data_IF_826909381193
#
_entry.id   IF_826909381193
#
_cell.length_a   1.000
_cell.length_b   1.000
_cell.length_c   1.000
_cell.angle_alpha   90.00
_cell.angle_beta   90.00
_cell.angle_gamma   90.00
#
_symmetry.space_group_name_H-M   'P 1'
#
loop_
_entity.id
_entity.type
_entity.pdbx_description
1 polymer ?
#
# COMPACT_ATOMS: atom_id res chain seq x y z
N UNK A 1 -9.51 -5.89 2.41
CA UNK A 1 -8.23 -6.35 0.94
C UNK A 1 -8.95 -5.06 0.15
N UNK A 2 -7.72 -4.31 -0.70
CA UNK A 2 -8.44 -3.36 -1.76
C UNK A 2 -8.37 -4.47 -2.85
N UNK A 3 -9.60 -4.67 -3.55
CA UNK A 3 -9.72 -5.61 -4.88
C UNK A 3 -8.73 -5.07 -5.99
N UNK A 4 -8.18 -5.24 -6.66
CA UNK A 4 -7.56 -5.49 -7.39
C UNK A 4 -5.86 -4.54 -7.32
N UNK A 5 -5.39 -4.57 -6.28
CA UNK A 5 -3.99 -4.55 -5.75
C UNK A 5 -3.05 -5.70 -5.56
N UNK A 6 -1.84 -5.51 -6.36
CA UNK A 6 -0.94 -6.88 -6.51
C UNK A 6 -0.36 -6.56 -5.25
N UNK A 7 0.13 -7.74 -4.76
CA UNK A 7 0.91 -7.77 -3.38
C UNK A 7 2.06 -8.04 -3.86
N UNK A 8 2.75 -8.01 -4.77
CA UNK A 8 3.95 -8.00 -5.31
C UNK A 8 4.77 -6.53 -5.33
N UNK A 9 6.16 -7.53 -4.68
CA UNK A 9 7.46 -6.25 -4.47
C UNK A 9 6.86 -5.19 -2.79
N UNK A 10 7.81 -4.49 -3.32
CA UNK A 10 7.80 -3.36 -2.50
C UNK A 10 6.45 -2.29 -1.82
N UNK A 11 5.73 -2.23 -2.62
CA UNK A 11 4.24 -1.36 -2.67
C UNK A 11 3.41 -2.79 -2.57
N UNK A 12 3.54 -3.72 -2.31
CA UNK A 12 2.76 -4.88 -1.84
C UNK A 12 1.45 -5.02 -0.40
N UNK A 13 1.90 -3.70 0.28
CA UNK A 13 0.85 -3.51 1.69
C UNK A 13 -0.85 -2.64 0.71
N UNK A 14 -1.68 -3.17 1.01
CA UNK A 14 -2.58 -2.54 0.83
C UNK A 14 -2.89 -1.39 1.02
N UNK A 15 -2.42 -1.18 2.47
CA UNK A 15 -2.64 0.26 3.92
C UNK A 15 -1.85 1.23 3.22
N UNK A 16 -0.45 0.37 3.05
CA UNK A 16 0.69 1.80 2.88
C UNK A 16 0.40 2.11 1.78
N UNK A 17 0.40 1.01 0.47
CA UNK A 17 0.68 1.54 -1.15
C UNK A 17 1.45 2.07 -1.51
N UNK A 18 1.52 2.94 -2.19
CA UNK A 18 2.75 3.88 -3.13
C UNK A 18 3.41 4.56 -1.64
N UNK A 19 2.70 4.73 -0.15
CA UNK A 19 3.61 5.30 1.08
C UNK A 19 4.05 3.99 1.41
N UNK A 20 4.75 2.98 1.54
CA UNK A 20 5.88 1.93 1.77
C UNK A 20 7.23 2.28 2.21
N UNK A 21 7.10 1.86 3.39
CA UNK A 21 8.63 1.97 3.61
C UNK A 21 9.24 0.99 3.79
N UNK A 22 8.64 -0.58 3.20
CA UNK A 22 9.29 -1.95 2.56
C UNK A 22 10.52 -1.27 1.48
N UNK A 23 11.61 -2.40 1.96
CA UNK A 23 12.99 -1.77 0.97
C UNK A 23 13.41 -3.30 0.68
N UNK A 24 14.48 -3.63 -0.42
CA UNK A 24 14.97 -4.63 -0.87
C UNK A 24 15.99 -5.02 -0.09
N UNK A 25 16.08 -5.86 0.90
CA UNK A 25 17.50 -6.52 1.24
C UNK A 25 18.71 -6.41 0.39
N UNK A 26 19.89 -5.48 0.26
CA UNK A 26 20.97 -5.89 -0.71
C UNK A 26 21.28 -7.34 -1.06
N UNK A 27 21.36 -8.03 -0.26
CA UNK A 27 22.04 -9.75 -0.44
C UNK A 27 21.19 -10.22 -1.54
N UNK A 28 19.96 -10.35 -0.79
CA UNK A 28 19.04 -11.38 -1.45
C UNK A 28 18.07 -10.58 -2.24
N UNK A 29 17.88 -9.23 -2.54
CA UNK A 29 16.73 -8.67 -3.11
C UNK A 29 15.19 -8.83 -3.04
N UNK A 30 15.56 -9.64 -1.54
CA UNK A 30 13.65 -9.73 -1.36
C UNK A 30 13.28 -8.62 -0.72
N UNK A 31 11.96 -8.38 -0.73
CA UNK A 31 10.96 -7.58 -0.48
C UNK A 31 10.82 -7.63 1.11
N UNK A 32 11.33 -6.83 1.94
CA UNK A 32 11.37 -6.53 3.43
C UNK A 32 10.43 -5.67 3.74
N UNK A 33 9.49 -5.64 4.89
CA UNK A 33 9.01 -4.87 5.34
C UNK A 33 8.73 -4.81 6.97
N UNK A 34 9.72 -4.94 7.40
CA UNK A 34 10.50 -4.82 8.84
C UNK A 34 10.25 -3.60 8.76
N UNK A 35 10.12 -3.19 10.51
CA UNK A 35 9.48 -1.93 10.95
C UNK A 35 8.92 -1.01 10.51
N UNK A 36 8.19 -1.52 9.09
CA UNK A 36 7.20 -0.66 8.63
C UNK A 36 6.00 -0.48 9.30
N UNK A 37 5.73 -1.29 10.39
CA UNK A 37 4.53 -1.43 10.97
C UNK A 37 3.93 -0.42 12.40
N UNK A 38 5.44 -0.09 12.79
CA UNK A 38 5.46 0.84 14.07
C UNK A 38 4.75 2.12 13.66
N UNK A 39 4.70 2.64 12.40
CA UNK A 39 4.35 3.66 12.17
C UNK A 39 2.65 3.52 12.56
N UNK A 40 1.66 2.76 12.62
CA UNK A 40 0.47 2.72 13.38
C UNK A 40 0.01 2.52 14.34
N UNK A 41 1.60 2.77 15.37
CA UNK A 41 1.32 2.63 16.70
C UNK A 41 0.80 4.28 17.12
N UNK A 42 0.55 4.35 18.15
CA UNK A 42 0.31 6.01 18.84
C UNK A 42 1.84 6.75 18.31
N UNK A 43 1.07 8.05 18.34
CA UNK A 43 2.65 9.08 18.23
C UNK A 43 3.91 8.77 19.34
N UNK A 44 3.24 8.59 20.74
CA UNK A 44 4.33 8.06 21.95
C UNK A 44 4.57 7.09 22.31
N UNK A 45 3.83 6.24 21.78
CA UNK A 45 4.13 4.77 21.87
C UNK A 45 5.61 4.21 22.27
N UNK A 46 6.23 3.93 22.82
CA UNK A 46 7.67 3.54 23.08
C UNK A 46 8.35 2.76 22.08
N UNK A 47 7.78 1.94 21.91
CA UNK A 47 8.48 1.12 20.25
C UNK A 47 9.00 2.14 19.42
N UNK A 48 8.26 2.98 19.26
CA UNK A 48 9.03 4.30 18.02
C UNK A 48 10.08 5.20 18.51
N UNK A 49 10.57 5.05 19.43
CA UNK A 49 11.44 5.54 19.76
C UNK A 49 12.38 4.70 20.39
N UNK A 50 12.43 3.46 20.14
CA UNK A 50 13.53 1.97 20.31
C UNK A 50 14.18 2.01 19.09
N UNK A 51 15.21 2.76 19.44
CA UNK A 51 16.57 2.81 18.61
C UNK A 51 17.95 1.17 18.38
N UNK A 52 17.07 0.33 19.24
CA UNK A 52 18.14 -0.60 19.45
C UNK A 52 17.57 -2.07 18.93
N UNK A 53 16.20 -2.40 19.17
CA UNK A 53 15.55 -3.57 18.96
C UNK A 53 14.76 -3.26 17.40
N UNK A 54 14.64 -2.17 16.62
CA UNK A 54 13.91 -1.89 15.62
C UNK A 54 15.27 -1.51 14.72
N UNK A 55 15.09 -0.40 13.56
CA UNK A 55 15.81 -0.11 12.94
C UNK A 55 16.64 0.81 13.71
N UNK A 56 18.60 0.03 13.56
CA UNK A 56 19.10 1.18 14.11
C UNK A 56 18.94 2.62 13.84
N UNK A 57 19.45 3.20 15.32
CA UNK A 57 19.23 4.43 15.08
C UNK A 57 18.25 5.29 14.65
N UNK A 58 17.19 4.61 14.61
CA UNK A 58 15.79 4.93 13.64
C UNK A 58 14.78 5.75 14.73
N UNK A 59 14.10 6.66 14.37
CA UNK A 59 12.95 7.32 15.92
C UNK A 59 11.87 7.10 14.14
N UNK A 60 10.97 6.36 14.31
CA UNK A 60 10.03 6.39 13.72
C UNK A 60 8.72 7.88 14.30
N UNK A 61 8.76 8.70 12.97
CA UNK A 61 8.26 9.71 13.61
C UNK A 61 6.85 10.38 12.88
N UNK A 62 7.03 9.56 11.32
CA UNK A 62 5.64 9.77 11.08
C UNK A 62 4.34 9.07 11.33
N UNK A 63 3.08 10.05 10.46
CA UNK A 63 1.87 9.97 10.68
C UNK A 63 1.18 8.23 10.07
N UNK A 64 0.56 7.76 10.34
CA UNK A 64 0.73 6.38 9.49
C UNK A 64 -0.56 7.09 8.36
N UNK A 65 -0.20 6.34 7.04
CA UNK A 65 -1.14 7.00 6.14
C UNK A 65 -2.62 6.19 6.90
N UNK A 66 -3.72 7.29 6.31
CA UNK A 66 -5.12 7.19 6.60
C UNK A 66 -5.30 6.23 5.57
N UNK A 67 -6.91 4.98 6.21
CA UNK A 67 -6.83 4.23 5.20
C UNK A 67 -8.01 5.01 4.37
N UNK A 68 -7.86 4.59 2.94
CA UNK A 68 -8.51 5.16 1.68
C UNK A 68 -9.42 4.90 1.79
N UNK A 69 -10.37 5.96 1.86
CA UNK A 69 -12.06 5.43 1.20
C UNK A 69 -12.37 4.67 0.04
N UNK A 70 -13.45 4.41 -0.16
CA UNK A 70 -14.26 3.64 -1.29
C UNK A 70 -13.67 4.45 -2.40
N UNK A 71 -14.53 5.70 -2.19
CA UNK A 71 -14.12 6.77 -3.58
C UNK A 71 -12.96 7.44 -3.46
N UNK A 72 -12.04 7.03 -2.77
CA UNK A 72 -10.60 7.77 -3.21
C UNK A 72 -9.75 6.58 -3.85
N UNK A 73 -10.03 5.76 -3.59
CA UNK A 73 -9.61 4.41 -4.43
C UNK A 73 -10.21 3.80 -5.63
N UNK A 74 -11.73 4.55 -5.72
CA UNK A 74 -12.17 4.42 -7.13
C UNK A 74 -11.54 5.96 -8.18
N UNK A 75 -11.25 7.28 -7.38
CA UNK A 75 -10.69 7.63 -8.14
C UNK A 75 -9.98 7.33 -8.68
N UNK A 76 -8.40 6.76 -7.83
CA UNK A 76 -7.21 6.09 -8.47
C UNK A 76 -7.45 5.14 -9.94
N UNK A 77 -8.62 4.24 -9.58
CA UNK A 77 -8.74 2.71 -10.43
C UNK A 77 -9.79 3.26 -11.52
N UNK A 78 -10.46 4.61 -11.64
CA UNK A 78 -11.55 4.89 -12.60
C UNK A 78 -10.68 4.58 -14.30
N UNK A 79 -9.62 5.29 -14.44
CA UNK A 79 -8.75 4.86 -15.72
C UNK A 79 -7.90 3.88 -15.83
N UNK A 80 -8.31 2.64 -14.99
CA UNK A 80 -7.47 1.39 -15.39
C UNK A 80 -8.55 0.43 -15.48
N UNK A 81 -8.42 0.39 -16.72
CA UNK A 81 -9.07 -1.00 -17.66
C UNK A 81 -9.92 -2.19 -16.54
N UNK A 82 -11.41 -2.31 -16.72
CA UNK A 82 -12.03 -3.35 -15.94
C UNK A 82 -11.65 -4.64 -16.15
N UNK A 83 -10.96 -5.11 -17.27
CA UNK A 83 -10.64 -6.58 -17.35
C UNK A 83 -9.53 -6.76 -18.24
N UNK A 84 -8.01 -7.32 -17.92
CA UNK A 84 -7.53 -7.97 -18.59
C UNK A 84 -7.29 -8.05 -19.74
N UNK A 85 -7.17 -6.79 -20.71
CA UNK A 85 -6.68 -6.95 -22.06
C UNK A 85 -5.38 -5.79 -22.01
N UNK A 86 -5.01 -4.80 -21.43
CA UNK A 86 -3.80 -4.40 -21.59
C UNK A 86 -2.76 -5.01 -20.45
N UNK A 87 -1.82 -5.62 -20.86
CA UNK A 87 -0.60 -6.34 -20.23
C UNK A 87 -0.23 -5.26 -19.27
N UNK A 88 0.23 -5.73 -17.95
CA UNK A 88 -0.07 -4.71 -17.02
C UNK A 88 1.61 -3.80 -17.00
N UNK A 89 2.66 -3.84 -18.03
CA UNK A 89 3.89 -3.17 -18.18
C UNK A 89 3.03 -2.28 -18.94
N UNK A 90 2.17 -1.75 -19.80
CA UNK A 90 1.65 -0.82 -20.28
C UNK A 90 0.68 -0.15 -19.68
N UNK A 91 0.54 -0.18 -18.69
CA UNK A 91 -0.44 0.82 -17.42
C UNK A 91 0.37 1.83 -17.01
N UNK A 92 0.49 2.91 -17.30
CA UNK A 92 1.00 4.12 -16.92
C UNK A 92 1.38 4.64 -15.46
N UNK A 93 2.63 4.31 -15.00
CA UNK A 93 3.18 4.43 -13.37
C UNK A 93 2.93 3.18 -12.77
N UNK A 94 2.85 2.05 -13.49
CA UNK A 94 2.77 0.74 -12.46
C UNK A 94 4.07 0.25 -12.44
N UNK A 95 4.12 -0.23 -11.28
CA UNK A 95 5.19 -0.65 -10.48
C UNK A 95 6.04 0.12 -10.35
N UNK A 96 5.77 1.62 -10.33
CA UNK A 96 6.25 2.62 -9.87
C UNK A 96 5.43 3.85 -8.95
N UNK A 97 4.76 4.56 -9.83
CA UNK A 97 3.54 5.15 -9.20
C UNK A 97 2.31 4.08 -8.37
N UNK A 98 1.82 2.76 -8.61
CA UNK A 98 0.86 2.59 -8.21
C UNK A 98 0.97 1.21 -7.99
N UNK A 99 -0.15 0.17 -8.00
CA UNK A 99 0.73 -1.61 -7.89
C UNK A 99 -1.49 -2.02 -8.19
N UNK A 100 -2.03 -1.00 -8.87
CA UNK A 100 -3.50 -1.43 -8.93
C UNK A 100 -3.20 -2.23 -10.14
N UNK A 101 -3.72 -3.46 -10.61
CA UNK A 101 -3.86 -4.35 -11.77
C UNK A 101 -5.12 -4.29 -12.74
N UNK A 102 -6.34 -4.09 -11.77
CA UNK A 102 -7.61 -3.85 -12.43
C UNK A 102 -8.43 -2.72 -11.95
N UNK A 103 -9.59 -2.55 -12.78
CA UNK A 103 -10.81 -2.56 -11.96
C UNK A 103 -11.54 -3.60 -11.37
N UNK A 104 -11.85 -3.74 -10.55
CA UNK A 104 -12.87 -4.65 -9.91
C UNK A 104 -14.58 -4.68 -10.07
N UNK A 105 -14.82 -5.15 -10.58
CA UNK A 105 -16.26 -5.44 -10.38
C UNK A 105 -17.15 -4.96 -9.49
N UNK A 106 -16.67 -4.92 -8.00
CA UNK A 106 -16.85 -5.28 -7.08
C UNK A 106 -17.22 -3.21 -6.56
N UNK A 107 -16.70 -2.60 -7.93
CA UNK A 107 -16.50 -0.94 -7.21
C UNK A 107 -18.05 -0.68 -7.87
N UNK A 108 -18.49 -1.62 -8.98
CA UNK A 108 -19.70 -0.89 -9.62
C UNK A 108 -20.86 -1.32 -9.00
N UNK A 109 -21.21 -2.31 -7.97
CA UNK A 109 -22.01 -2.60 -6.70
C UNK A 109 -22.58 -1.74 -6.13
N UNK A 110 -24.10 -1.47 -6.23
CA UNK A 110 -24.80 -0.29 -5.47
C UNK A 110 -24.47 -0.06 -3.43
N UNK A 111 -23.86 -1.66 -3.23
CA UNK A 111 -23.78 -1.28 -1.88
C UNK A 111 -22.32 -1.03 -1.55
N UNK A 112 -21.60 -1.03 -2.23
CA UNK A 112 -20.01 -1.02 -2.43
C UNK A 112 -19.31 0.44 -1.51
N UNK A 113 -19.95 1.58 -1.93
CA UNK A 113 -19.73 3.17 -1.56
C UNK A 113 -20.43 2.83 0.17
N UNK A 114 -21.14 2.01 0.34
CA UNK A 114 -21.56 1.91 2.30
C UNK A 114 -20.73 1.33 2.94
N UNK A 115 -19.79 0.53 2.70
CA UNK A 115 -18.59 -0.31 3.52
C UNK A 115 -17.57 0.52 3.78
N UNK A 116 -17.72 1.37 4.47
CA UNK A 116 -16.80 2.05 5.46
C UNK A 116 -15.83 1.11 5.72
N UNK A 117 -14.33 0.94 5.85
CA UNK A 117 -13.36 -0.52 6.19
C UNK A 117 -12.97 -0.33 7.59
#
# INVERSE_FOLDING_TARGET
MASGWSTAGVMGCPICMDDTRAFHLQHSRKTCYFDCHTQFLPAYHSYRRNKKTFTKNYVEDRVARSRLTGDRILDRVVNISLAVEIPLVLLDGYGSDHKWTKKSIFWDLPYWSTTQP
#
